data_IF_131492954239
#
_entry.id   IF_131492954239
#
_cell.length_a   1.000
_cell.length_b   1.000
_cell.length_c   1.000
_cell.angle_alpha   90.00
_cell.angle_beta   90.00
_cell.angle_gamma   90.00
#
_symmetry.space_group_name_H-M   'P 1'
#
loop_
_entity.id
_entity.type
_entity.pdbx_description
1 polymer ?
#
# COMPACT_ATOMS: atom_id res chain seq x y z
N UNK A 1 47.63 19.54 87.54
CA UNK A 1 47.34 19.01 88.15
C UNK A 1 45.86 18.92 87.84
N UNK A 2 45.23 18.03 87.07
CA UNK A 2 43.89 16.92 87.74
C UNK A 2 42.39 17.84 87.04
N UNK A 3 41.92 16.99 86.00
CA UNK A 3 40.62 16.80 86.24
C UNK A 3 39.23 18.69 85.32
N UNK A 4 38.54 18.27 84.91
CA UNK A 4 37.71 17.54 84.27
C UNK A 4 36.21 17.84 83.65
N UNK A 5 35.96 17.06 82.41
CA UNK A 5 34.51 16.73 82.14
C UNK A 5 33.50 17.76 82.18
N UNK A 6 32.60 18.54 81.12
CA UNK A 6 31.33 18.38 81.34
C UNK A 6 31.07 18.31 79.76
N UNK A 7 29.99 17.36 79.45
CA UNK A 7 28.72 17.30 78.16
C UNK A 7 27.87 18.41 78.92
N UNK A 8 26.48 18.53 78.29
CA UNK A 8 26.08 18.97 77.01
C UNK A 8 25.29 19.33 76.16
N UNK A 9 25.06 19.45 74.70
CA UNK A 9 23.72 19.75 74.13
C UNK A 9 23.69 21.11 73.80
N UNK A 10 24.07 21.61 72.08
CA UNK A 10 22.97 22.75 71.79
C UNK A 10 22.44 22.14 70.57
N UNK A 11 21.50 23.04 70.20
CA UNK A 11 20.44 22.04 69.32
C UNK A 11 19.97 23.02 67.84
N UNK A 12 19.41 23.02 67.00
CA UNK A 12 19.04 23.67 65.52
C UNK A 12 20.06 23.06 64.25
N UNK A 13 19.45 22.99 63.00
CA UNK A 13 18.23 23.47 62.67
C UNK A 13 17.83 22.16 61.49
N UNK A 14 16.75 22.11 61.05
CA UNK A 14 16.11 21.13 60.09
C UNK A 14 15.84 22.17 58.63
N UNK A 15 16.12 22.50 57.54
CA UNK A 15 15.77 22.83 56.20
C UNK A 15 16.98 21.90 55.35
N UNK A 16 16.86 21.38 54.57
CA UNK A 16 15.69 21.37 53.22
C UNK A 16 16.51 21.32 52.12
N UNK A 17 16.55 20.57 50.86
CA UNK A 17 16.98 20.73 49.51
C UNK A 17 17.86 19.26 49.02
N UNK A 18 16.92 18.50 47.81
CA UNK A 18 16.61 18.77 46.48
C UNK A 18 18.13 18.15 45.87
N UNK A 19 18.15 17.66 44.70
CA UNK A 19 16.55 16.97 44.13
C UNK A 19 17.25 15.28 43.99
N UNK A 20 16.36 14.79 43.28
CA UNK A 20 16.32 13.00 42.85
C UNK A 20 15.58 13.86 41.52
N UNK A 21 16.27 13.19 40.32
CA UNK A 21 15.66 13.88 39.16
C UNK A 21 16.55 13.13 37.99
N UNK A 22 16.55 11.52 37.37
CA UNK A 22 16.37 11.66 36.18
C UNK A 22 15.50 11.87 35.16
N UNK A 23 16.46 12.89 34.40
CA UNK A 23 15.62 13.21 32.66
C UNK A 23 15.83 12.03 31.81
N UNK A 24 14.68 11.39 32.06
CA UNK A 24 14.02 10.11 30.87
C UNK A 24 12.83 10.98 30.78
N UNK A 25 12.68 10.73 29.63
CA UNK A 25 11.40 10.86 28.26
C UNK A 25 10.16 12.08 28.31
N UNK A 26 10.34 12.49 27.13
CA UNK A 26 9.94 13.70 26.23
C UNK A 26 9.73 13.03 24.73
N UNK A 27 8.99 11.47 24.29
CA UNK A 27 9.31 11.08 23.24
C UNK A 27 7.28 11.64 23.22
N UNK A 28 6.93 12.80 22.75
CA UNK A 28 5.75 13.58 22.32
C UNK A 28 5.14 12.73 20.89
N UNK A 29 5.11 11.34 21.23
CA UNK A 29 4.11 10.64 19.61
C UNK A 29 2.87 10.79 19.88
N UNK A 30 1.69 12.05 19.67
CA UNK A 30 0.22 11.87 20.02
C UNK A 30 -0.25 12.73 18.82
N UNK A 31 -0.86 12.77 18.39
CA UNK A 31 -1.76 11.30 18.03
C UNK A 31 -2.35 11.07 17.15
N UNK A 32 -2.49 10.30 16.50
CA UNK A 32 -3.60 9.24 15.19
C UNK A 32 -5.16 9.22 15.46
N UNK A 33 -5.11 10.74 15.52
CA UNK A 33 -6.87 10.56 15.50
C UNK A 33 -7.26 9.88 14.11
N UNK A 34 -8.03 8.97 14.00
CA UNK A 34 -8.85 8.23 13.15
C UNK A 34 -10.54 8.33 13.25
N UNK A 35 -10.89 9.26 12.96
CA UNK A 35 -12.26 9.40 12.85
C UNK A 35 -13.11 10.20 11.50
N UNK A 36 -13.29 8.88 10.37
CA UNK A 36 -13.57 9.08 9.46
C UNK A 36 -14.11 7.74 8.68
N UNK A 37 -14.96 7.51 9.30
CA UNK A 37 -15.61 5.76 7.89
C UNK A 37 -16.29 6.58 6.42
N UNK A 38 -14.90 7.10 5.81
CA UNK A 38 -14.94 6.74 4.38
C UNK A 38 -15.01 5.75 3.94
N UNK A 39 -16.07 5.26 3.70
CA UNK A 39 -16.32 3.61 2.77
C UNK A 39 -14.96 3.27 2.27
N UNK A 40 -13.41 2.55 2.22
CA UNK A 40 -13.02 2.37 1.06
C UNK A 40 -13.58 1.61 0.41
N UNK A 41 -13.57 2.34 -1.21
CA UNK A 41 -14.12 1.50 -2.32
C UNK A 41 -12.85 0.52 -3.05
N UNK A 42 -12.98 -0.79 -3.07
CA UNK A 42 -12.03 -1.88 -3.79
C UNK A 42 -12.53 -1.28 -5.33
N UNK A 43 -11.11 -1.33 -6.35
CA UNK A 43 -11.27 -1.04 -7.81
C UNK A 43 -10.49 -1.85 -8.44
N UNK A 44 -11.24 -2.89 -8.94
CA UNK A 44 -10.04 -3.87 -9.99
C UNK A 44 -9.92 -2.75 -11.00
N UNK A 45 -8.37 -3.08 -11.59
CA UNK A 45 -8.09 -1.95 -12.91
C UNK A 45 -6.92 -3.17 -13.86
N UNK A 46 -7.02 -2.89 -15.03
CA UNK A 46 -6.42 -3.62 -16.11
C UNK A 46 -5.02 -2.68 -15.75
N UNK A 47 -3.50 -3.35 -15.74
CA UNK A 47 -2.73 -2.81 -16.13
C UNK A 47 -2.80 -2.28 -18.13
N UNK A 48 -2.20 -0.89 -18.06
CA UNK A 48 -2.67 0.34 -19.38
C UNK A 48 -3.99 0.14 -19.61
N UNK A 49 -4.92 0.04 -18.49
CA UNK A 49 -6.55 0.58 -18.45
C UNK A 49 -6.56 1.97 -17.33
N UNK A 50 -7.67 2.10 -18.22
CA UNK A 50 -8.06 3.29 -17.14
C UNK A 50 -9.51 3.35 -16.80
N UNK A 51 -10.14 4.22 -16.11
CA UNK A 51 -11.35 4.03 -15.53
C UNK A 51 -11.49 5.02 -14.93
N UNK A 52 -13.20 5.55 -14.61
CA UNK A 52 -13.49 7.24 -14.61
C UNK A 52 -14.38 6.71 -13.35
N UNK A 53 -13.79 7.60 -12.15
CA UNK A 53 -14.88 7.57 -11.18
C UNK A 53 -15.37 9.10 -11.00
N UNK A 54 -16.40 8.95 -10.82
CA UNK A 54 -17.59 10.10 -10.09
C UNK A 54 -17.63 10.06 -8.74
N UNK A 55 -17.27 11.34 -7.90
CA UNK A 55 -17.05 12.01 -6.54
C UNK A 55 -18.77 12.32 -6.27
N UNK A 56 -18.97 11.65 -5.45
CA UNK A 56 -20.04 12.82 -4.64
C UNK A 56 -19.82 13.77 -4.09
N UNK A 57 -18.94 14.28 -4.27
CA UNK A 57 -18.43 16.35 -3.93
C UNK A 57 -17.38 16.46 -4.50
N UNK A 58 -16.88 18.20 -4.27
CA UNK A 58 -15.94 18.49 -5.13
C UNK A 58 -14.74 17.93 -4.87
N UNK A 59 -13.28 17.08 -5.61
CA UNK A 59 -12.41 17.15 -4.84
C UNK A 59 -11.52 18.42 -5.53
N UNK A 60 -10.61 18.42 -4.23
CA UNK A 60 -9.18 19.41 -4.15
C UNK A 60 -8.67 19.63 -3.97
N UNK A 61 -8.03 18.17 -3.28
CA UNK A 61 -6.29 17.25 -3.62
C UNK A 61 -6.39 16.10 -3.52
N UNK A 62 -5.61 15.49 -4.56
CA UNK A 62 -5.16 13.54 -4.64
C UNK A 62 -4.15 13.41 -4.21
N UNK A 63 -4.22 12.78 -3.52
CA UNK A 63 -2.77 11.92 -3.01
C UNK A 63 -2.89 10.06 -3.04
N UNK A 64 -1.90 10.07 -4.44
CA UNK A 64 -1.42 8.79 -4.70
C UNK A 64 -0.79 7.76 -3.74
N UNK A 65 -0.69 6.76 -3.21
CA UNK A 65 0.04 6.14 -2.38
C UNK A 65 1.45 5.68 -2.87
N UNK A 66 1.22 5.21 -4.22
CA UNK A 66 2.44 4.72 -5.03
C UNK A 66 1.85 4.64 -6.40
N UNK A 67 2.94 6.38 -6.97
CA UNK A 67 2.48 6.86 -8.09
C UNK A 67 3.31 5.83 -9.43
N UNK A 68 4.40 4.76 -9.49
CA UNK A 68 4.85 3.66 -10.12
C UNK A 68 3.83 2.51 -10.60
N UNK A 69 2.95 2.80 -9.63
CA UNK A 69 1.57 1.69 -9.95
C UNK A 69 0.21 2.12 -10.18
N UNK A 70 0.03 3.34 -10.08
CA UNK A 70 -1.21 4.04 -10.50
C UNK A 70 -1.57 5.52 -10.84
N UNK A 71 -1.84 6.15 -12.10
CA UNK A 71 -1.54 7.60 -11.83
C UNK A 71 -3.47 8.29 -11.87
N UNK A 72 -3.67 9.41 -11.17
CA UNK A 72 -5.00 9.87 -11.09
C UNK A 72 -4.83 11.21 -11.28
N UNK A 73 -5.96 11.24 -12.55
CA UNK A 73 -6.10 12.94 -13.09
C UNK A 73 -7.74 13.27 -13.21
N UNK A 74 -7.52 14.66 -12.79
CA UNK A 74 -8.89 14.73 -12.56
C UNK A 74 -9.22 15.72 -13.90
N UNK A 75 -10.75 15.21 -14.45
CA UNK A 75 -10.65 16.23 -15.32
C UNK A 75 -12.02 17.08 -14.71
N UNK A 76 -12.26 17.60 -13.96
CA UNK A 76 -13.47 18.15 -13.75
C UNK A 76 -13.19 17.65 -11.83
N UNK A 77 -13.86 18.95 -11.11
CA UNK A 77 -14.00 18.82 -9.46
C UNK A 77 -14.68 17.61 -8.88
N UNK A 78 -15.49 17.20 -9.68
CA UNK A 78 -16.20 15.58 -9.59
C UNK A 78 -15.97 14.37 -10.29
N UNK A 79 -14.77 14.24 -11.31
CA UNK A 79 -14.51 13.09 -12.26
C UNK A 79 -13.15 13.07 -12.49
N UNK A 80 -12.40 11.76 -11.57
CA UNK A 80 -11.00 11.34 -11.70
C UNK A 80 -11.21 10.29 -12.86
N UNK A 81 -9.85 10.46 -13.39
CA UNK A 81 -9.65 9.18 -14.42
C UNK A 81 -8.10 8.65 -13.40
N UNK A 82 -8.49 7.05 -13.49
CA UNK A 82 -7.38 6.31 -12.97
C UNK A 82 -6.77 5.67 -13.63
N UNK A 83 -5.23 5.62 -13.74
CA UNK A 83 -4.71 5.21 -14.87
C UNK A 83 -4.07 3.58 -14.17
N UNK A 84 -3.99 2.30 -14.76
CA UNK A 84 -2.93 1.45 -14.19
C UNK A 84 -1.71 1.47 -15.22
N UNK A 85 -0.57 1.60 -14.25
CA UNK A 85 0.80 1.96 -15.19
C UNK A 85 1.67 0.46 -14.96
N UNK A 86 1.77 -0.08 -13.68
CA UNK A 86 2.39 -1.29 -13.34
C UNK A 86 1.16 -2.51 -12.51
N UNK A 87 1.47 -3.23 -12.66
CA UNK A 87 0.87 -4.67 -11.29
C UNK A 87 1.01 -4.05 -10.49
N UNK A 88 -0.16 -4.32 -9.09
CA UNK A 88 0.20 -4.25 -7.82
C UNK A 88 -1.14 -3.55 -7.46
N UNK A 89 -0.90 -3.43 -5.81
CA UNK A 89 -2.24 -2.71 -4.97
C UNK A 89 -1.34 -1.26 -4.77
N UNK A 90 -1.86 -0.25 -4.60
CA UNK A 90 -2.25 1.12 -4.33
C UNK A 90 -3.22 1.94 -3.54
N UNK A 91 -3.16 2.58 -2.99
CA UNK A 91 -4.61 3.37 -2.27
C UNK A 91 -4.32 4.97 -3.04
N UNK A 92 -5.67 5.22 -3.16
CA UNK A 92 -5.78 6.88 -3.67
C UNK A 92 -6.67 7.08 -2.19
N UNK A 93 -6.63 8.91 -2.10
CA UNK A 93 -7.27 9.68 -1.30
C UNK A 93 -7.21 10.87 -1.63
N UNK A 94 -8.81 11.14 -1.66
CA UNK A 94 -9.42 12.01 -2.42
C UNK A 94 -9.72 13.10 -1.22
N UNK A 95 -9.59 14.66 -1.21
CA UNK A 95 -9.79 15.22 -0.10
C UNK A 95 -10.73 16.59 -0.70
N UNK A 96 -11.49 16.75 0.05
CA UNK A 96 -12.16 18.17 -0.53
C UNK A 96 -11.46 19.29 0.37
N UNK A 97 -12.56 21.20 -0.22
CA UNK A 97 -11.93 22.36 -0.23
C UNK A 97 -11.75 22.64 1.92
N UNK A 98 -12.40 21.59 2.19
CA UNK A 98 -11.97 21.63 3.60
C UNK A 98 -11.00 20.89 4.75
N UNK A 99 -10.45 20.11 3.58
CA UNK A 99 -9.30 19.06 3.89
C UNK A 99 -10.18 18.02 4.48
N UNK A 100 -11.47 17.60 4.01
CA UNK A 100 -12.00 16.42 4.77
C UNK A 100 -11.35 15.05 3.36
N UNK A 101 -11.21 14.14 4.31
CA UNK A 101 -11.70 12.77 3.47
C UNK A 101 -12.82 12.88 2.80
N UNK A 102 -12.78 12.86 1.09
CA UNK A 102 -14.10 12.55 0.80
C UNK A 102 -14.43 10.91 0.19
N UNK A 103 -12.97 10.93 -0.84
CA UNK A 103 -13.10 9.25 -0.63
C UNK A 103 -11.80 8.35 -0.51
N UNK A 104 -11.65 6.95 -0.28
CA UNK A 104 -10.72 6.32 -0.47
C UNK A 104 -10.49 5.26 -1.41
N UNK A 105 -9.86 4.82 -2.01
CA UNK A 105 -10.03 4.10 -2.95
C UNK A 105 -8.53 3.04 -3.09
N UNK A 106 -8.82 1.66 -2.84
CA UNK A 106 -8.34 0.47 -2.81
C UNK A 106 -7.95 0.20 -4.20
N UNK A 107 -6.93 0.25 -4.99
CA UNK A 107 -6.88 -0.42 -6.78
C UNK A 107 -6.03 -1.42 -6.48
N UNK A 108 -6.40 -2.54 -7.20
CA UNK A 108 -6.17 -3.84 -7.64
C UNK A 108 -5.37 -3.76 -9.00
N UNK A 109 -4.41 -3.46 -9.40
CA UNK A 109 -3.66 -3.25 -10.54
C UNK A 109 -3.56 -4.68 -11.05
N UNK A 110 -4.35 -5.38 -11.72
CA UNK A 110 -4.24 -6.86 -12.58
C UNK A 110 -3.94 -7.23 -13.95
N UNK A 111 -2.90 -7.74 -14.41
CA UNK A 111 -2.79 -8.04 -15.63
C UNK A 111 -4.11 -8.76 -16.49
N UNK A 112 -4.50 -8.58 -17.65
CA UNK A 112 -5.56 -9.09 -17.96
C UNK A 112 -4.77 -10.29 -19.22
N UNK A 113 -4.77 -11.49 -18.44
CA UNK A 113 -4.31 -12.54 -19.06
C UNK A 113 -5.53 -13.34 -19.88
N UNK A 114 -6.68 -13.40 -20.07
CA UNK A 114 -7.75 -13.69 -20.33
C UNK A 114 -7.46 -14.22 -21.81
N UNK A 115 -6.75 -13.50 -22.53
CA UNK A 115 -6.16 -14.18 -23.96
C UNK A 115 -4.86 -15.07 -24.06
N UNK A 116 -4.27 -15.40 -22.71
CA UNK A 116 -3.27 -16.16 -22.77
C UNK A 116 -2.97 -17.55 -23.49
N UNK A 117 -4.74 -18.26 -23.13
CA UNK A 117 -5.21 -19.76 -23.47
C UNK A 117 -5.25 -19.54 -24.96
N UNK A 118 -5.70 -18.48 -25.04
CA UNK A 118 -6.52 -18.50 -27.16
C UNK A 118 -5.30 -18.62 -27.88
N UNK A 119 -3.88 -17.78 -27.14
CA UNK A 119 -2.44 -17.67 -27.84
C UNK A 119 -2.02 -18.89 -27.62
N UNK A 120 -1.66 -20.00 -26.57
CA UNK A 120 -0.92 -21.08 -26.70
C UNK A 120 -1.49 -21.54 -27.45
N UNK A 121 -2.68 -22.04 -27.09
CA UNK A 121 -3.69 -23.26 -28.23
C UNK A 121 -3.66 -22.77 -29.62
N UNK A 122 -3.22 -21.42 -29.91
CA UNK A 122 -3.43 -20.87 -31.43
C UNK A 122 -1.48 -21.33 -31.85
N UNK A 123 -0.89 -21.59 -31.16
CA UNK A 123 0.64 -22.05 -31.42
C UNK A 123 0.92 -23.31 -31.08
N UNK A 124 -0.02 -24.38 -30.22
CA UNK A 124 -0.31 -25.51 -29.44
C UNK A 124 -1.07 -25.70 -29.67
N UNK A 125 -1.58 -26.56 -30.96
CA UNK A 125 -3.27 -26.34 -31.07
C UNK A 125 -3.72 -27.45 -30.86
N UNK A 126 -3.13 -29.22 -30.80
CA UNK A 126 -3.09 -30.15 -29.96
C UNK A 126 -2.77 -30.17 -28.23
N UNK A 127 -2.00 -29.20 -27.68
CA UNK A 127 -2.18 -29.07 -26.55
C UNK A 127 -3.70 -28.87 -25.20
N UNK A 128 -3.83 -29.42 -23.96
CA UNK A 128 -4.35 -29.13 -23.32
C UNK A 128 -4.32 -28.23 -22.06
N UNK A 129 -3.79 -27.03 -22.51
CA UNK A 129 -3.20 -25.73 -21.62
C UNK A 129 -4.02 -25.36 -20.77
N UNK A 130 -4.25 -25.32 -19.33
CA UNK A 130 -5.08 -24.06 -19.01
C UNK A 130 -3.95 -23.08 -18.09
N UNK A 131 -4.70 -21.54 -18.43
CA UNK A 131 -4.05 -20.64 -17.72
C UNK A 131 -5.18 -20.16 -16.58
N UNK A 132 -4.43 -19.94 -14.90
CA UNK A 132 -4.94 -19.08 -14.40
C UNK A 132 -3.97 -18.11 -13.54
N UNK A 133 -5.10 -17.11 -12.89
CA UNK A 133 -4.10 -16.40 -12.37
C UNK A 133 -3.93 -16.61 -10.67
N UNK A 134 -2.07 -16.66 -10.13
CA UNK A 134 -2.89 -16.93 -8.80
C UNK A 134 -1.77 -15.78 -7.94
N UNK A 135 -2.37 -14.63 -7.38
CA UNK A 135 -2.32 -13.40 -7.27
C UNK A 135 -1.59 -12.38 -8.74
N UNK A 136 -0.66 -12.34 -8.63
CA UNK A 136 0.58 -11.56 -9.82
C UNK A 136 1.49 -12.98 -10.40
N UNK A 137 0.82 -14.35 -10.25
CA UNK A 137 1.48 -15.35 -11.07
C UNK A 137 0.69 -15.88 -12.11
N UNK A 138 1.22 -15.94 -13.18
CA UNK A 138 0.04 -17.16 -13.76
C UNK A 138 0.71 -18.41 -13.81
N UNK A 139 -0.01 -19.42 -13.72
CA UNK A 139 -0.10 -20.38 -13.63
C UNK A 139 -0.52 -21.48 -14.59
N UNK A 140 0.29 -22.42 -15.09
CA UNK A 140 0.30 -22.84 -16.19
C UNK A 140 -0.14 -24.46 -16.47
N UNK A 141 -1.46 -25.20 -16.44
CA UNK A 141 -1.76 -26.69 -16.08
C UNK A 141 -2.08 -27.50 -17.25
N UNK A 142 -2.17 -28.37 -17.40
CA UNK A 142 -2.59 -29.94 -18.09
C UNK A 142 -1.34 -29.99 -18.91
N UNK A 143 -1.62 -30.41 -19.96
CA UNK A 143 -0.82 -31.57 -20.70
C UNK A 143 -0.36 -31.34 -22.04
N UNK A 144 0.97 -31.37 -22.91
CA UNK A 144 1.35 -31.01 -24.09
C UNK A 144 1.88 -32.49 -24.65
N UNK A 145 2.27 -32.28 -25.74
CA UNK A 145 2.41 -33.51 -27.00
C UNK A 145 3.77 -33.94 -26.47
N UNK A 146 4.81 -32.78 -26.63
CA UNK A 146 6.94 -32.92 -26.63
C UNK A 146 6.91 -31.87 -25.31
N UNK A 147 7.81 -32.30 -25.11
CA UNK A 147 9.06 -31.57 -24.19
C UNK A 147 9.40 -29.92 -24.49
N UNK A 148 9.43 -29.79 -25.86
CA UNK A 148 9.52 -28.52 -26.54
C UNK A 148 8.52 -27.92 -26.78
N UNK A 149 7.16 -28.38 -26.85
CA UNK A 149 6.02 -27.88 -26.79
C UNK A 149 5.90 -26.98 -25.04
N UNK A 150 6.05 -27.60 -24.15
CA UNK A 150 6.25 -27.02 -22.91
C UNK A 150 6.81 -26.50 -22.37
N UNK A 151 8.39 -26.21 -23.05
CA UNK A 151 8.88 -25.13 -23.10
C UNK A 151 8.72 -23.52 -23.79
N UNK A 152 8.00 -24.33 -25.26
CA UNK A 152 7.04 -23.06 -25.85
C UNK A 152 6.08 -21.80 -25.34
N UNK A 153 5.13 -23.23 -24.52
CA UNK A 153 4.19 -22.44 -23.58
C UNK A 153 4.94 -21.54 -22.61
N UNK A 154 5.83 -22.44 -21.92
CA UNK A 154 6.59 -21.42 -20.89
C UNK A 154 6.76 -20.12 -21.03
N UNK A 155 7.91 -20.12 -22.33
CA UNK A 155 8.03 -18.43 -23.30
C UNK A 155 7.02 -17.95 -23.65
N UNK A 156 5.79 -18.13 -24.24
CA UNK A 156 4.69 -17.81 -24.32
C UNK A 156 4.03 -16.89 -23.09
N UNK A 157 4.19 -17.29 -21.89
CA UNK A 157 3.26 -17.24 -21.17
C UNK A 157 4.44 -16.15 -20.37
N UNK A 158 5.70 -16.28 -20.50
CA UNK A 158 6.93 -15.41 -19.61
C UNK A 158 6.71 -14.08 -20.52
N UNK A 159 6.84 -14.29 -22.28
CA UNK A 159 6.25 -12.85 -22.80
C UNK A 159 5.29 -12.61 -22.87
N UNK A 160 4.08 -12.99 -22.35
CA UNK A 160 2.80 -11.98 -21.98
C UNK A 160 2.96 -11.43 -20.99
N UNK A 161 3.48 -12.08 -19.86
CA UNK A 161 3.31 -11.48 -18.84
C UNK A 161 4.70 -10.27 -18.40
N UNK A 162 5.76 -10.83 -19.02
CA UNK A 162 7.00 -9.14 -19.34
C UNK A 162 6.56 -8.00 -20.01
N UNK A 163 6.11 -8.63 -21.23
CA UNK A 163 5.85 -7.49 -22.33
C UNK A 163 4.84 -6.47 -22.18
N UNK A 164 4.33 -6.13 -20.85
CA UNK A 164 3.70 -5.17 -20.51
C UNK A 164 4.79 -3.86 -19.65
N UNK A 165 5.80 -4.29 -19.62
CA UNK A 165 6.38 -3.16 -18.52
C UNK A 165 7.77 -2.59 -19.09
N UNK A 166 7.16 -1.78 -20.73
CA UNK A 166 8.19 -1.25 -21.05
C UNK A 166 7.53 0.32 -21.54
#
# INVERSE_FOLDING_TARGET
MRLSAKLPAILATAFGLLLVGANVQGVEAKSTQVSATTATQRVKLGLNKSVVIDLPSDAYDILVANPSVADAVTRTARRIYLFGKAVGETNIFVFGPNGEQIASLDLAIERDVAGLEDYIKRFLPTSAVKVELLNDNVVLTGTVDTPLDAKRAEQLANMFVSGGEA
#
